data_IF_804299162141
#
_entry.id   IF_804299162141
#
_cell.length_a   1.000
_cell.length_b   1.000
_cell.length_c   1.000
_cell.angle_alpha   90.00
_cell.angle_beta   90.00
_cell.angle_gamma   90.00
#
_symmetry.space_group_name_H-M   'P 1'
#
loop_
_entity.id
_entity.type
_entity.pdbx_description
1 polymer ?
#
# COMPACT_ATOMS: atom_id res chain seq x y z
N UNK A 1 -20.10 -57.94 -21.01
CA UNK A 1 -19.73 -57.39 -19.39
C UNK A 1 -18.25 -56.48 -19.23
N UNK A 2 -17.21 -56.83 -20.18
CA UNK A 2 -16.06 -55.90 -19.54
C UNK A 2 -16.53 -54.18 -20.10
N UNK A 3 -17.05 -53.93 -21.28
CA UNK A 3 -16.95 -52.55 -21.58
C UNK A 3 -18.31 -51.76 -20.97
N UNK A 4 -18.98 -52.26 -20.05
CA UNK A 4 -19.96 -51.60 -19.32
C UNK A 4 -19.07 -50.70 -18.28
N UNK A 5 -18.05 -51.90 -17.52
CA UNK A 5 -17.46 -51.46 -16.92
C UNK A 5 -16.61 -50.22 -16.74
N UNK A 6 -15.81 -50.00 -18.31
CA UNK A 6 -14.75 -48.91 -18.42
C UNK A 6 -15.61 -47.94 -18.88
N UNK A 7 -16.79 -47.64 -19.30
CA UNK A 7 -17.97 -46.76 -19.63
C UNK A 7 -18.15 -46.20 -18.21
N UNK A 8 -18.54 -46.86 -16.95
CA UNK A 8 -18.94 -46.67 -15.88
C UNK A 8 -17.54 -45.82 -15.07
N UNK A 9 -16.65 -46.53 -15.08
CA UNK A 9 -15.43 -45.69 -15.02
C UNK A 9 -15.17 -44.40 -15.27
N UNK A 10 -15.00 -44.09 -16.78
CA UNK A 10 -15.14 -42.85 -16.98
C UNK A 10 -15.81 -41.48 -16.95
N UNK A 11 -17.40 -42.21 -16.42
CA UNK A 11 -18.03 -41.46 -16.28
C UNK A 11 -17.54 -40.42 -15.00
N UNK A 12 -17.38 -42.06 -13.85
CA UNK A 12 -17.34 -41.52 -12.58
C UNK A 12 -15.70 -40.68 -12.47
N UNK A 13 -14.80 -40.79 -13.37
CA UNK A 13 -13.78 -39.88 -13.46
C UNK A 13 -14.03 -38.25 -14.02
N UNK A 14 -15.00 -38.02 -14.50
CA UNK A 14 -15.80 -36.78 -15.43
C UNK A 14 -16.49 -36.22 -14.39
N UNK A 15 -17.01 -36.91 -13.26
CA UNK A 15 -18.11 -35.90 -11.77
C UNK A 15 -16.93 -35.75 -10.88
N UNK A 16 -15.70 -36.22 -10.82
CA UNK A 16 -14.71 -35.88 -9.87
C UNK A 16 -14.09 -34.75 -10.34
N UNK A 17 -14.41 -33.91 -11.58
CA UNK A 17 -13.52 -32.30 -12.45
C UNK A 17 -14.90 -31.28 -11.78
N UNK A 18 -15.63 -31.47 -11.40
CA UNK A 18 -16.58 -30.95 -10.94
C UNK A 18 -16.82 -30.21 -9.40
N UNK A 19 -16.17 -30.16 -8.62
CA UNK A 19 -16.01 -29.47 -7.63
C UNK A 19 -15.01 -27.86 -7.36
N UNK A 20 -14.84 -26.95 -8.01
CA UNK A 20 -14.26 -25.70 -8.18
C UNK A 20 -15.55 -24.88 -7.21
N UNK A 21 -15.10 -25.37 -5.90
CA UNK A 21 -15.53 -24.90 -5.20
C UNK A 21 -15.81 -23.18 -5.17
N UNK A 22 -17.20 -22.53 -5.54
CA UNK A 22 -16.71 -20.65 -5.90
C UNK A 22 -16.09 -20.19 -4.87
N UNK A 23 -14.77 -19.81 -5.00
CA UNK A 23 -14.58 -18.95 -3.86
C UNK A 23 -15.24 -17.48 -3.48
N UNK A 24 -15.89 -17.56 -2.65
CA UNK A 24 -16.68 -16.47 -2.43
C UNK A 24 -16.16 -15.07 -1.76
N UNK A 25 -15.85 -14.35 -3.14
CA UNK A 25 -15.00 -13.05 -2.69
C UNK A 25 -16.26 -12.05 -2.09
N UNK A 26 -16.33 -11.51 -1.25
CA UNK A 26 -16.98 -10.45 -0.76
C UNK A 26 -16.78 -9.27 -1.56
N UNK A 27 -17.61 -8.52 -2.51
CA UNK A 27 -17.50 -6.72 -2.58
C UNK A 27 -17.20 -5.99 -2.08
N UNK A 28 -16.34 -5.51 -2.06
CA UNK A 28 -16.28 -3.83 -1.06
C UNK A 28 -16.00 -2.51 -1.75
N UNK A 29 -16.25 -1.26 -1.48
CA UNK A 29 -16.25 0.01 -2.23
C UNK A 29 -15.49 1.01 -1.27
N UNK A 30 -14.48 0.79 -1.81
CA UNK A 30 -13.37 2.43 -1.23
C UNK A 30 -13.47 3.13 -2.38
N UNK A 31 -13.39 4.79 -1.43
CA UNK A 31 -13.63 5.92 -1.97
C UNK A 31 -14.42 5.91 -3.66
N UNK A 32 -15.07 5.23 -3.96
CA UNK A 32 -15.77 4.69 -5.56
C UNK A 32 -15.06 3.76 -6.38
N UNK A 33 -14.27 3.04 -5.83
CA UNK A 33 -13.43 1.89 -6.19
C UNK A 33 -14.15 0.29 -6.02
N UNK A 34 -14.52 -0.36 -6.69
CA UNK A 34 -14.73 -1.63 -5.90
C UNK A 34 -14.04 -2.87 -5.85
N UNK A 35 -13.65 -3.37 -4.74
CA UNK A 35 -12.98 -4.46 -4.88
C UNK A 35 -13.36 -5.82 -4.54
N UNK A 36 -12.81 -7.06 -4.96
CA UNK A 36 -13.05 -8.56 -3.98
C UNK A 36 -12.16 -8.63 -3.21
N UNK A 37 -12.67 -9.07 -1.87
CA UNK A 37 -11.94 -9.27 -0.64
C UNK A 37 -12.22 -10.85 -0.67
N UNK A 38 -10.64 -11.49 -0.42
CA UNK A 38 -10.03 -12.82 -0.31
C UNK A 38 -11.99 -13.40 0.95
N UNK A 39 -12.13 -14.56 0.94
CA UNK A 39 -12.65 -14.71 2.19
C UNK A 39 -12.11 -14.89 3.00
N UNK A 40 -11.18 -15.29 3.30
CA UNK A 40 -9.77 -15.04 4.46
C UNK A 40 -9.71 -13.86 5.17
N UNK A 41 -10.15 -12.90 3.96
CA UNK A 41 -10.30 -11.14 4.55
C UNK A 41 -11.89 -10.85 5.03
N UNK A 42 -12.73 -11.59 4.87
CA UNK A 42 -13.99 -11.01 4.45
C UNK A 42 -14.71 -10.25 5.59
N UNK A 43 -14.41 -10.64 6.79
CA UNK A 43 -14.75 -9.51 7.95
C UNK A 43 -14.02 -8.56 8.35
N UNK A 44 -13.52 -7.85 7.37
CA UNK A 44 -12.83 -6.52 7.66
C UNK A 44 -14.23 -5.93 7.79
N UNK A 45 -12.89 -3.93 8.33
CA UNK A 45 -13.94 -3.13 8.78
C UNK A 45 -14.17 -2.36 7.38
N UNK A 46 -14.84 -1.10 6.99
CA UNK A 46 -15.20 -0.12 6.19
C UNK A 46 -14.85 1.05 6.93
N UNK A 47 -13.87 1.98 6.98
CA UNK A 47 -13.64 3.10 7.44
C UNK A 47 -12.98 3.83 6.07
N UNK A 48 -13.62 5.43 6.06
CA UNK A 48 -13.17 6.13 5.04
C UNK A 48 -11.85 6.02 4.20
N UNK A 49 -11.75 6.15 3.06
CA UNK A 49 -11.15 5.35 2.27
C UNK A 49 -9.72 4.09 2.52
N UNK A 50 -10.44 2.96 2.93
CA UNK A 50 -9.71 2.10 3.66
C UNK A 50 -10.85 1.10 4.11
N UNK A 51 -10.44 -0.62 3.68
CA UNK A 51 -10.70 -1.49 4.19
C UNK A 51 -9.58 -2.53 4.82
N UNK A 52 -10.04 -2.89 6.41
CA UNK A 52 -9.00 -3.17 7.17
C UNK A 52 -9.57 -4.74 7.67
N UNK A 53 -8.96 -5.50 8.06
CA UNK A 53 -9.11 -6.58 8.06
C UNK A 53 -7.88 -7.00 9.77
N UNK A 54 -8.63 -6.90 10.35
CA UNK A 54 -8.14 -7.20 12.14
C UNK A 54 -6.72 -5.65 11.75
N UNK A 55 -6.56 -5.50 11.25
CA UNK A 55 -5.16 -4.40 11.47
C UNK A 55 -4.18 -4.54 10.48
N UNK A 56 -3.54 -2.82 9.61
CA UNK A 56 -2.60 -3.03 8.61
C UNK A 56 -1.29 -4.14 8.66
N UNK A 57 -1.14 -5.12 9.75
CA UNK A 57 0.12 -6.07 9.42
C UNK A 57 -0.23 -7.28 8.88
N UNK A 58 -2.32 -7.23 9.30
CA UNK A 58 -2.39 -8.69 8.73
C UNK A 58 -3.04 -8.31 7.06
N UNK A 59 -4.18 -7.48 7.37
CA UNK A 59 -4.51 -7.12 5.88
C UNK A 59 -5.31 -5.85 5.72
N UNK A 60 -5.06 -4.99 4.60
CA UNK A 60 -6.03 -3.91 4.56
C UNK A 60 -5.55 -3.28 3.17
N UNK A 61 -6.76 -2.63 2.32
CA UNK A 61 -6.66 -2.08 1.20
C UNK A 61 -6.89 -0.52 1.45
N UNK A 62 -6.08 0.32 1.08
CA UNK A 62 -6.26 1.99 1.31
C UNK A 62 -6.61 2.79 -0.08
N UNK A 63 -7.39 3.17 -0.25
CA UNK A 63 -6.77 4.48 -0.57
C UNK A 63 -6.04 5.82 -0.60
N UNK A 64 -4.85 6.29 -1.08
CA UNK A 64 -3.97 6.74 -0.39
C UNK A 64 -3.37 8.45 -1.27
N UNK A 65 -4.19 8.67 -1.98
CA UNK A 65 -3.81 9.98 -2.66
C UNK A 65 -3.62 11.07 -1.56
N UNK A 66 -4.37 11.21 -0.74
CA UNK A 66 -4.41 12.42 0.46
C UNK A 66 -3.14 12.61 1.14
N UNK A 67 -2.98 11.19 1.36
CA UNK A 67 -1.78 10.71 2.23
C UNK A 67 0.12 9.98 1.70
N UNK A 68 -0.05 10.09 0.63
CA UNK A 68 0.68 8.89 -0.23
C UNK A 68 2.06 9.46 0.09
N UNK A 69 2.42 11.10 0.50
CA UNK A 69 3.65 11.54 0.85
C UNK A 69 3.97 10.80 2.15
N UNK A 70 3.29 10.58 3.11
CA UNK A 70 3.30 10.24 4.34
C UNK A 70 3.67 8.23 4.59
N UNK A 71 2.71 8.08 3.41
CA UNK A 71 2.76 6.28 3.22
C UNK A 71 3.49 5.55 2.62
N UNK A 72 3.51 6.38 0.98
CA UNK A 72 4.53 6.06 0.45
C UNK A 72 5.80 6.39 0.89
N UNK A 73 5.89 7.42 0.72
CA UNK A 73 7.34 8.39 1.39
C UNK A 73 7.70 7.89 2.34
N UNK A 74 7.32 7.48 3.08
CA UNK A 74 7.93 6.97 4.30
C UNK A 74 7.70 5.56 4.67
N UNK A 75 7.17 5.00 4.34
CA UNK A 75 7.65 3.69 4.42
C UNK A 75 8.41 3.37 3.01
N UNK A 76 8.58 4.00 2.21
CA UNK A 76 9.92 3.86 1.25
C UNK A 76 11.39 3.85 1.68
N UNK A 77 11.68 4.63 2.92
CA UNK A 77 12.58 4.62 3.70
C UNK A 77 12.89 3.32 4.26
N UNK A 78 12.00 2.97 5.42
CA UNK A 78 12.21 1.59 6.01
C UNK A 78 12.15 0.70 5.59
N UNK A 79 11.56 0.40 4.48
CA UNK A 79 11.36 -1.26 3.70
C UNK A 79 12.75 -1.63 3.37
N UNK A 80 13.02 -2.71 4.08
CA UNK A 80 13.89 -3.22 3.62
C UNK A 80 13.97 -3.91 2.07
N UNK A 81 13.11 -3.97 1.43
CA UNK A 81 12.97 -4.54 -0.03
C UNK A 81 11.97 -3.82 -1.00
N UNK A 82 12.10 -3.42 -1.90
CA UNK A 82 11.65 -2.66 -3.01
C UNK A 82 11.95 -2.85 -4.01
N UNK A 83 10.32 -3.30 -5.05
CA UNK A 83 10.44 -3.80 -6.30
C UNK A 83 9.24 -3.46 -7.41
N UNK A 84 9.78 -2.86 -8.45
CA UNK A 84 8.70 -2.82 -9.34
C UNK A 84 8.25 -4.28 -10.23
N UNK A 85 7.15 -4.44 -9.82
CA UNK A 85 6.45 -5.58 -10.33
C UNK A 85 5.80 -5.05 -11.44
N UNK A 86 5.12 -6.31 -12.12
CA UNK A 86 3.87 -6.42 -12.79
C UNK A 86 2.76 -7.00 -12.02
N UNK A 87 1.66 -7.20 -11.94
CA UNK A 87 0.43 -7.55 -12.03
C UNK A 87 -0.50 -7.90 -12.54
N UNK A 88 -0.62 -9.13 -12.81
CA UNK A 88 -1.34 -8.85 -14.65
C UNK A 88 -0.69 -8.22 -15.03
N UNK A 89 -1.59 -7.20 -16.23
CA UNK A 89 -0.64 -5.58 -16.66
C UNK A 89 -0.33 -4.98 -15.96
N UNK A 90 -0.78 -4.58 -14.63
CA UNK A 90 -0.79 -3.62 -13.75
C UNK A 90 0.57 -3.35 -13.55
N UNK A 91 1.30 -2.43 -13.17
CA UNK A 91 2.31 -1.48 -12.93
C UNK A 91 2.23 -1.69 -11.41
N UNK A 92 3.53 -2.12 -10.70
CA UNK A 92 3.48 -2.09 -8.87
C UNK A 92 4.28 -2.14 -8.46
N UNK A 93 4.09 -1.52 -7.45
CA UNK A 93 5.45 -1.17 -6.43
C UNK A 93 5.73 -1.83 -5.03
N UNK A 94 6.05 -3.35 -4.56
CA UNK A 94 5.58 -3.68 -3.53
C UNK A 94 7.12 -3.44 -2.85
N UNK A 95 6.85 -2.80 -1.17
CA UNK A 95 7.58 -2.31 -0.18
C UNK A 95 7.56 -3.57 0.51
N UNK A 96 8.60 -4.02 1.12
CA UNK A 96 8.45 -5.37 2.16
C UNK A 96 9.37 -4.42 3.76
N UNK A 97 8.83 -4.85 4.80
CA UNK A 97 9.20 -4.87 6.43
C UNK A 97 9.33 -5.79 6.83
N UNK A 98 10.64 -6.10 7.58
CA UNK A 98 10.46 -7.15 8.88
C UNK A 98 9.57 -5.83 10.23
N UNK A 99 7.97 -6.87 10.25
CA UNK A 99 7.51 -5.93 11.75
C UNK A 99 8.16 -6.67 13.26
N UNK A 100 8.88 -6.21 13.73
CA UNK A 100 9.41 -6.79 15.07
C UNK A 100 8.49 -7.34 16.19
N UNK A 101 7.09 -6.06 15.81
CA UNK A 101 5.83 -6.39 16.87
C UNK A 101 5.31 -8.05 16.54
N UNK A 102 5.13 -8.31 15.51
CA UNK A 102 4.65 -9.40 14.79
C UNK A 102 5.41 -10.85 14.07
N UNK A 103 6.75 -10.34 14.38
CA UNK A 103 8.27 -11.53 14.39
C UNK A 103 7.94 -12.01 12.74
N UNK A 104 7.42 -10.84 11.60
CA UNK A 104 7.26 -11.62 10.59
C UNK A 104 7.32 -10.34 9.59
N UNK A 105 7.49 -10.93 8.28
CA UNK A 105 7.26 -9.22 7.15
C UNK A 105 5.76 -9.10 7.06
N UNK A 106 6.02 -7.46 6.59
CA UNK A 106 4.63 -6.99 6.43
C UNK A 106 4.65 -6.39 5.03
N UNK A 107 4.39 -6.03 3.84
CA UNK A 107 4.53 -5.81 2.07
C UNK A 107 3.10 -4.88 1.95
N UNK A 108 3.47 -3.70 0.93
CA UNK A 108 2.73 -2.92 1.10
C UNK A 108 2.54 -2.70 -0.45
N UNK A 109 1.44 -3.28 -1.22
CA UNK A 109 1.72 -2.84 -2.88
C UNK A 109 0.84 -2.18 -3.31
N UNK A 110 1.72 -1.08 -3.59
CA UNK A 110 0.96 0.30 -4.48
C UNK A 110 0.39 -0.13 -5.66
N UNK A 111 -0.30 0.19 -6.30
CA UNK A 111 -1.28 0.16 -8.34
C UNK A 111 -2.36 1.05 -8.30
N UNK A 112 -2.18 1.39 -9.57
CA UNK A 112 -3.18 2.27 -10.25
C UNK A 112 -4.62 1.38 -10.68
N UNK A 113 -5.12 2.64 -9.52
CA UNK A 113 -6.87 1.62 -10.02
C UNK A 113 -7.79 3.29 -10.09
N UNK A 114 -8.50 3.65 -11.67
CA UNK A 114 -8.96 4.98 -11.71
C UNK A 114 -8.13 5.90 -12.41
N UNK A 115 -8.03 7.08 -12.13
CA UNK A 115 -7.42 7.97 -11.46
C UNK A 115 -6.18 8.28 -10.92
N UNK A 116 -6.20 7.59 -9.48
CA UNK A 116 -5.83 7.35 -8.25
C UNK A 116 -4.82 5.77 -7.93
N UNK A 117 -4.11 6.04 -6.73
CA UNK A 117 -3.77 5.23 -6.07
C UNK A 117 -4.10 4.46 -5.31
N UNK A 118 -3.90 2.99 -5.01
CA UNK A 118 -4.28 1.96 -3.95
C UNK A 118 -3.45 1.48 -3.32
N UNK A 119 -3.15 1.15 -2.16
CA UNK A 119 -2.10 0.15 -1.59
C UNK A 119 -3.09 -0.78 -0.97
N UNK A 120 -2.41 -2.27 -1.07
CA UNK A 120 -2.67 -3.30 -0.43
C UNK A 120 -1.85 -3.75 0.64
N UNK A 121 -2.06 -3.37 1.75
CA UNK A 121 -1.32 -4.21 3.32
C UNK A 121 -1.32 -5.49 3.43
N UNK A 122 -0.47 -6.17 3.17
CA UNK A 122 -0.80 -7.80 3.38
C UNK A 122 0.79 -8.34 4.36
N UNK A 123 0.51 -9.49 5.58
CA UNK A 123 1.06 -10.20 6.28
C UNK A 123 2.10 -10.84 5.36
N UNK A 124 3.31 -10.89 5.43
CA UNK A 124 4.35 -12.00 4.59
C UNK A 124 5.40 -11.29 3.67
N UNK A 125 5.87 -11.52 2.37
CA UNK A 125 6.91 -10.78 1.67
C UNK A 125 6.37 -11.06 0.07
N UNK A 126 5.44 -12.28 -0.20
CA UNK A 126 5.33 -12.53 -1.15
C UNK A 126 3.73 -11.83 -1.75
N UNK A 127 4.29 -11.10 -3.18
CA UNK A 127 2.23 -11.04 -3.81
C UNK A 127 1.88 -12.84 -4.65
N UNK A 128 0.71 -13.14 -3.25
CA UNK A 128 0.20 -14.33 -3.53
C UNK A 128 -1.25 -14.33 -4.15
N UNK A 129 -1.80 -15.31 -5.26
CA UNK A 129 -2.93 -15.36 -5.99
C UNK A 129 -4.24 -14.75 -5.13
N UNK A 130 -4.62 -14.86 -4.11
CA UNK A 130 -5.69 -13.46 -3.40
C UNK A 130 -5.32 -12.17 -3.56
N UNK A 131 -4.34 -11.80 -3.46
CA UNK A 131 -3.47 -10.39 -3.83
C UNK A 131 -3.58 -10.12 -5.11
N UNK A 132 -2.93 -10.94 -5.98
CA UNK A 132 -3.28 -10.66 -7.43
C UNK A 132 -4.66 -10.74 -7.98
N UNK A 133 -5.55 -11.14 -7.49
CA UNK A 133 -6.84 -11.44 -7.71
C UNK A 133 -7.33 -9.96 -7.21
N UNK A 134 -7.24 -9.40 -6.42
CA UNK A 134 -7.59 -8.04 -5.82
C UNK A 134 -7.28 -7.36 -7.14
N UNK A 135 -6.09 -7.32 -7.32
CA UNK A 135 -5.41 -6.26 -8.11
C UNK A 135 -6.02 -5.96 -9.53
N UNK A 136 -6.16 -7.36 -10.47
CA UNK A 136 -6.32 -7.62 -11.54
C UNK A 136 -7.80 -7.48 -11.76
N UNK A 137 -8.77 -8.20 -10.68
CA UNK A 137 -10.39 -7.75 -11.10
C UNK A 137 -10.93 -6.05 -10.40
N UNK A 138 -9.84 -5.33 -9.97
CA UNK A 138 -9.99 -3.99 -9.55
C UNK A 138 -10.14 -2.93 -10.91
N UNK A 139 -10.99 -1.77 -10.53
CA UNK A 139 -11.69 -1.14 -11.46
C UNK A 139 -10.24 -0.64 -12.52
N UNK A 140 -10.28 -0.56 -14.19
CA UNK A 140 -8.97 -0.41 -15.14
C UNK A 140 -8.61 1.26 -14.70
N UNK A 141 -7.35 1.16 -14.80
CA UNK A 141 -6.81 2.50 -15.02
C UNK A 141 -6.27 2.57 -15.98
N UNK A 142 -6.07 3.92 -16.44
CA UNK A 142 -5.86 4.77 -17.80
C UNK A 142 -4.22 4.84 -17.65
N UNK A 143 -3.43 5.18 -16.07
CA UNK A 143 -2.79 5.58 -15.64
C UNK A 143 -1.51 4.74 -16.68
N UNK A 144 -0.52 5.20 -17.17
CA UNK A 144 0.24 4.86 -17.65
C UNK A 144 1.42 4.41 -16.31
N UNK A 145 2.88 3.31 -16.67
CA UNK A 145 3.30 3.33 -16.02
C UNK A 145 4.08 4.06 -15.60
N UNK A 146 4.86 5.11 -16.44
CA UNK A 146 5.28 6.41 -16.02
C UNK A 146 5.41 6.95 -15.47
N UNK A 147 3.62 7.35 -15.24
CA UNK A 147 2.44 8.61 -14.71
C UNK A 147 2.48 7.70 -13.28
N UNK A 148 2.27 6.75 -13.07
CA UNK A 148 2.23 5.51 -11.92
C UNK A 148 3.58 6.09 -10.84
N UNK A 149 4.76 5.78 -11.71
CA UNK A 149 6.07 5.75 -10.56
C UNK A 149 6.39 7.33 -10.74
N UNK A 150 5.92 8.20 -11.27
CA UNK A 150 6.07 9.35 -11.38
C UNK A 150 5.25 9.95 -9.99
N UNK A 151 4.19 9.70 -9.58
CA UNK A 151 3.31 10.03 -8.52
C UNK A 151 3.91 9.51 -7.18
N UNK A 152 4.43 8.35 -7.47
CA UNK A 152 5.23 7.83 -6.14
C UNK A 152 6.67 8.08 -6.08
N UNK A 153 7.57 8.66 -6.97
CA UNK A 153 8.95 9.04 -6.90
C UNK A 153 8.86 10.59 -6.14
N UNK A 154 7.91 11.55 -6.82
CA UNK A 154 7.25 13.14 -6.08
C UNK A 154 6.74 12.68 -4.96
N UNK A 155 6.31 11.77 -4.47
CA UNK A 155 5.68 11.52 -2.83
C UNK A 155 7.23 11.33 -2.23
N UNK A 156 7.90 10.09 -2.33
CA UNK A 156 9.16 10.15 -1.88
C UNK A 156 10.00 11.48 -1.72
N UNK A 157 9.98 12.30 -3.26
CA UNK A 157 11.07 13.59 -3.00
C UNK A 157 10.13 14.20 -1.73
N UNK A 158 9.05 14.65 -1.86
CA UNK A 158 8.50 15.14 -1.00
C UNK A 158 8.80 15.12 0.39
N UNK A 159 8.69 13.79 0.65
CA UNK A 159 8.69 13.33 1.96
C UNK A 159 10.26 13.61 2.51
N UNK A 160 11.33 13.70 2.04
CA UNK A 160 12.68 13.42 2.14
C UNK A 160 12.83 14.90 2.38
N UNK A 161 12.37 15.62 1.16
CA UNK A 161 12.67 17.37 1.78
C UNK A 161 11.88 18.03 2.83
N UNK A 162 10.41 17.51 3.68
CA UNK A 162 9.86 17.16 4.62
C UNK A 162 10.73 16.86 6.05
N UNK A 163 10.87 15.52 5.81
CA UNK A 163 11.93 14.97 6.77
C UNK A 163 13.63 16.14 6.83
N UNK A 164 14.08 16.69 5.62
CA UNK A 164 15.21 17.43 6.18
C UNK A 164 14.70 18.78 6.52
N UNK A 165 13.64 19.50 6.70
CA UNK A 165 12.78 20.49 7.29
C UNK A 165 12.91 20.26 8.97
N UNK A 166 12.32 19.17 8.79
CA UNK A 166 11.99 18.94 10.54
C UNK A 166 13.47 18.41 11.24
N UNK A 167 14.46 18.31 10.32
CA UNK A 167 15.71 17.46 11.12
C UNK A 167 16.68 18.75 11.00
N UNK A 168 16.29 19.63 10.11
CA UNK A 168 16.74 21.43 10.42
C UNK A 168 16.20 22.17 11.47
N UNK A 169 14.98 22.08 11.57
CA UNK A 169 14.31 23.13 12.69
C UNK A 169 14.70 22.40 13.82
N UNK A 170 15.17 21.20 14.44
CA UNK A 170 15.52 20.29 15.45
C UNK A 170 17.03 20.99 15.80
N UNK A 171 17.65 20.68 14.54
CA UNK A 171 18.71 21.22 15.33
C UNK A 171 18.59 22.78 15.80
N UNK A 172 17.99 23.72 14.53
CA UNK A 172 17.94 24.99 14.42
C UNK A 172 17.54 25.37 16.34
N UNK A 173 16.17 24.42 17.28
CA UNK A 173 15.71 24.36 17.96
C UNK A 173 16.83 24.10 19.41
N UNK A 174 17.63 22.90 18.89
CA UNK A 174 18.44 22.79 19.53
C UNK A 174 19.74 24.22 20.15
N UNK A 175 20.16 24.40 19.13
CA UNK A 175 21.32 25.78 19.09
C UNK A 175 20.35 27.10 19.66
N UNK A 176 18.92 26.44 19.36
CA UNK A 176 18.45 28.44 20.06
C UNK A 176 18.61 28.41 21.71
N UNK A 177 18.02 26.57 22.15
CA UNK A 177 17.64 26.29 23.77
C UNK A 177 19.74 26.68 24.65
N UNK A 178 20.34 26.43 23.63
CA UNK A 178 21.77 26.83 23.75
C UNK A 178 22.18 28.22 24.06
N UNK A 179 21.48 28.85 22.80
CA UNK A 179 21.97 30.26 22.30
C UNK A 179 21.17 31.48 23.37
N UNK A 180 20.25 30.64 23.78
CA UNK A 180 19.02 31.39 25.00
C UNK A 180 19.96 31.52 26.25
N UNK A 181 21.41 31.26 26.07
CA UNK A 181 22.54 31.51 26.95
C UNK A 181 23.67 32.95 26.37
N UNK A 182 23.41 33.22 25.36
CA UNK A 182 24.36 33.86 24.32
C UNK A 182 23.62 33.99 23.33
N UNK A 183 23.37 36.11 23.24
CA UNK A 183 22.36 36.50 22.14
C UNK A 183 23.17 36.98 20.95
N UNK A 184 22.44 36.93 19.56
CA UNK A 184 22.37 37.85 18.86
C UNK A 184 23.12 37.50 17.41
N UNK A 185 21.87 37.43 16.26
CA UNK A 185 22.61 38.01 15.43
C UNK A 185 21.35 37.66 13.44
N UNK A 186 20.75 38.72 12.62
CA UNK A 186 19.76 38.09 11.43
C UNK A 186 19.25 36.74 11.18
N UNK A 187 20.17 35.59 11.69
CA UNK A 187 19.31 34.15 10.82
C UNK A 187 18.04 34.05 11.55
N UNK A 188 17.80 34.89 12.26
CA UNK A 188 16.45 35.15 13.36
C UNK A 188 15.18 35.02 12.45
N UNK A 189 15.30 36.04 11.35
CA UNK A 189 13.78 36.69 10.11
C UNK A 189 14.25 35.72 9.16
N UNK A 190 15.04 35.07 8.67
CA UNK A 190 13.95 33.89 7.73
C UNK A 190 13.24 32.90 8.42
N UNK A 191 13.84 32.32 9.68
CA UNK A 191 13.39 31.24 10.54
C UNK A 191 11.42 31.72 10.46
N UNK A 192 11.79 32.99 11.10
CA UNK A 192 10.63 33.79 11.41
C UNK A 192 9.82 34.10 10.65
N UNK A 193 10.21 34.38 9.08
CA UNK A 193 9.19 34.38 8.12
C UNK A 193 8.50 33.17 7.76
N UNK A 194 9.24 31.78 7.79
CA UNK A 194 9.02 31.02 7.34
C UNK A 194 7.86 30.12 8.73
N UNK A 195 7.96 29.92 9.42
CA UNK A 195 7.11 29.67 10.51
C UNK A 195 5.48 31.10 10.34
N UNK A 196 6.33 31.74 10.43
CA UNK A 196 4.71 32.80 10.59
C UNK A 196 3.84 33.26 8.92
N UNK A 197 4.42 31.67 7.94
CA UNK A 197 3.35 32.40 6.67
C UNK A 197 3.05 30.77 6.16
N UNK A 198 3.53 29.59 6.59
CA UNK A 198 3.47 28.24 6.84
C UNK A 198 2.95 27.76 7.55
N UNK A 199 2.26 28.09 8.54
CA UNK A 199 1.83 27.57 10.09
C UNK A 199 0.05 28.48 9.42
N UNK A 200 -0.73 27.83 8.94
CA UNK A 200 -2.41 28.30 8.62
C UNK A 200 -3.02 27.40 8.05
#
# INVERSE_FOLDING_TARGET
>A
MKIMKRIFLLLLTFLLIGSVCAVDYSNVSIDGADFQIPPQYSQGTLDKGKYVFEDLRTFAILHVDDYIVSNYGGMYKIADFKEKISVGERPAMLLTYYNTYIKDNVSQLYFPVGESVYCIYFRGNNVTSDISNIVETAPPSEMTSEAFYGILSEAKKEHDYRKYLDDLAADYSGIASTRDSASNSNDDQIVKWYLLTHWR
#
